data_IF_293225465542
#
_entry.id   IF_293225465542
#
_cell.length_a   1.000
_cell.length_b   1.000
_cell.length_c   1.000
_cell.angle_alpha   90.00
_cell.angle_beta   90.00
_cell.angle_gamma   90.00
#
_symmetry.space_group_name_H-M   'P 1'
#
loop_
_entity.id
_entity.type
_entity.pdbx_description
1 polymer ?
#
# COMPACT_ATOMS: atom_id res chain seq x y z
N UNK A 1 9.53 19.42 12.44
CA UNK A 1 8.67 18.98 11.99
C UNK A 1 7.82 18.53 13.18
N UNK A 2 6.16 18.41 13.60
CA UNK A 2 5.26 17.73 14.22
C UNK A 2 4.57 16.49 13.51
N UNK A 3 4.92 15.44 14.22
CA UNK A 3 4.69 13.74 13.98
C UNK A 3 3.11 13.41 14.40
N UNK A 4 2.15 13.01 13.67
CA UNK A 4 2.87 12.34 12.36
C UNK A 4 3.18 12.94 11.50
N UNK A 5 4.57 12.33 10.69
CA UNK A 5 4.90 13.23 9.22
C UNK A 5 3.84 12.61 8.25
N UNK A 6 2.94 13.81 7.31
CA UNK A 6 2.37 13.55 6.77
C UNK A 6 2.62 13.78 5.37
N UNK A 7 2.97 13.21 4.40
CA UNK A 7 2.87 13.29 2.53
C UNK A 7 2.00 12.10 2.02
N UNK A 8 1.67 13.28 1.10
CA UNK A 8 1.17 12.31 -0.73
C UNK A 8 1.21 12.85 -1.65
N UNK A 9 1.00 11.98 -2.45
CA UNK A 9 1.13 12.46 -3.83
C UNK A 9 2.53 11.22 -4.40
N UNK A 10 3.33 11.85 -5.83
CA UNK A 10 4.07 10.64 -6.33
C UNK A 10 5.69 11.06 -5.72
N UNK A 11 5.92 10.28 -6.03
CA UNK A 11 7.66 10.57 -5.18
C UNK A 11 8.16 9.14 -6.03
N UNK A 12 9.77 9.30 -5.93
CA UNK A 12 10.43 8.55 -7.21
C UNK A 12 11.83 8.77 -5.71
N UNK A 13 12.50 7.80 -5.73
CA UNK A 13 13.40 7.27 -4.78
C UNK A 13 14.69 7.44 -6.16
N UNK A 14 15.88 8.14 -5.27
CA UNK A 14 17.18 8.20 -6.34
C UNK A 14 18.36 8.08 -5.25
N UNK A 15 19.13 7.38 -5.61
CA UNK A 15 20.32 7.12 -3.92
C UNK A 15 19.70 7.35 -3.07
N UNK A 16 18.14 6.43 -2.33
CA UNK A 16 18.02 6.46 -1.07
C UNK A 16 17.51 7.15 -0.59
N UNK A 17 17.22 8.73 -1.33
CA UNK A 17 16.84 9.65 -1.25
C UNK A 17 15.42 9.80 -2.23
N UNK A 18 14.26 9.85 -1.49
CA UNK A 18 12.50 9.98 -1.86
C UNK A 18 12.23 11.70 -2.50
N UNK A 19 12.36 12.25 -3.46
CA UNK A 19 12.11 13.19 -4.14
C UNK A 19 10.37 13.63 -4.14
N UNK A 20 9.51 14.53 -4.29
CA UNK A 20 8.36 14.74 -4.96
C UNK A 20 8.63 14.68 -6.29
N UNK A 21 7.50 13.93 -7.00
CA UNK A 21 7.70 14.43 -8.26
C UNK A 21 6.18 14.07 -9.18
N UNK A 22 6.26 14.27 -10.32
CA UNK A 22 5.04 14.47 -11.07
C UNK A 22 5.27 13.08 -12.17
N UNK A 23 4.65 12.14 -12.25
CA UNK A 23 4.90 11.06 -12.97
C UNK A 23 3.87 10.88 -14.00
N UNK A 24 3.39 10.48 -14.99
CA UNK A 24 2.25 9.89 -15.63
C UNK A 24 2.31 8.45 -15.64
N UNK A 25 1.64 7.38 -15.63
CA UNK A 25 1.71 6.07 -15.97
C UNK A 25 1.87 5.65 -17.16
N UNK A 26 3.04 4.76 -17.14
CA UNK A 26 4.27 4.23 -18.40
C UNK A 26 5.00 5.33 -18.91
N UNK A 27 5.18 6.63 -18.80
CA UNK A 27 6.00 7.90 -18.79
C UNK A 27 7.32 7.30 -18.57
N UNK A 28 8.70 6.90 -19.58
CA UNK A 28 9.46 7.24 -19.32
C UNK A 28 11.15 7.89 -18.56
N UNK A 29 9.92 9.23 -18.08
CA UNK A 29 10.58 10.02 -17.37
C UNK A 29 9.78 10.59 -16.12
N UNK A 30 10.30 11.03 -15.01
CA UNK A 30 9.64 11.79 -13.89
C UNK A 30 10.56 13.29 -13.61
N UNK A 31 8.94 13.94 -13.68
CA UNK A 31 9.54 15.80 -13.20
C UNK A 31 9.39 16.16 -12.02
N UNK A 32 10.60 16.82 -12.11
CA UNK A 32 10.66 17.33 -10.57
C UNK A 32 10.12 18.76 -10.48
N UNK A 33 9.92 19.11 -9.45
CA UNK A 33 8.97 20.51 -9.11
C UNK A 33 10.36 21.62 -9.87
N UNK A 34 11.27 21.49 -10.12
CA UNK A 34 11.86 22.82 -10.38
C UNK A 34 12.20 22.84 -11.82
N UNK A 35 11.45 22.05 -12.69
CA UNK A 35 11.24 21.32 -14.27
C UNK A 35 12.64 20.70 -14.49
N UNK A 36 13.25 19.73 -14.15
CA UNK A 36 14.45 19.17 -14.10
C UNK A 36 13.27 17.74 -14.48
N UNK A 37 14.11 16.76 -15.02
CA UNK A 37 13.40 15.46 -15.13
C UNK A 37 14.87 14.30 -14.85
N UNK A 38 14.26 13.07 -14.77
CA UNK A 38 15.22 11.98 -14.97
C UNK A 38 14.48 10.41 -15.49
N UNK A 39 15.19 9.84 -15.82
CA UNK A 39 14.81 8.51 -16.67
C UNK A 39 14.23 7.73 -15.69
N UNK A 40 12.87 7.14 -15.64
CA UNK A 40 12.33 5.86 -14.50
C UNK A 40 13.28 4.72 -14.19
N UNK A 41 14.58 4.58 -14.92
CA UNK A 41 14.90 3.27 -15.25
C UNK A 41 16.55 4.02 -14.31
N UNK A 42 16.76 5.14 -13.76
CA UNK A 42 16.84 5.29 -12.86
C UNK A 42 17.04 5.51 -11.46
N UNK A 43 15.85 5.56 -11.21
CA UNK A 43 14.75 5.06 -10.02
C UNK A 43 14.61 3.92 -9.23
N UNK A 44 15.18 4.59 -8.39
CA UNK A 44 14.91 2.72 -7.42
C UNK A 44 13.71 2.25 -7.31
N UNK A 45 12.86 3.74 -7.01
CA UNK A 45 11.01 3.28 -6.78
C UNK A 45 10.62 4.46 -7.71
N UNK A 46 9.37 4.53 -8.29
CA UNK A 46 8.74 5.44 -8.53
C UNK A 46 7.12 5.29 -7.83
N UNK A 47 6.70 5.44 -7.16
CA UNK A 47 5.32 5.38 -5.82
C UNK A 47 4.08 6.90 -5.62
N UNK A 48 3.33 6.37 -5.64
CA UNK A 48 1.82 7.01 -5.12
C UNK A 48 2.13 6.77 -3.53
N UNK A 49 1.81 7.82 -2.73
CA UNK A 49 1.53 7.71 -1.71
C UNK A 49 0.30 7.95 -1.23
N UNK A 50 -0.63 7.42 -0.52
CA UNK A 50 -2.26 7.74 -0.16
C UNK A 50 -1.96 7.81 1.66
N UNK A 51 -2.41 8.53 2.44
CA UNK A 51 -2.67 7.99 4.00
C UNK A 51 -4.04 7.56 4.16
N UNK A 52 -4.10 6.67 4.93
CA UNK A 52 -5.58 5.98 5.51
C UNK A 52 -5.46 5.69 7.04
N UNK A 53 -6.55 6.13 8.00
CA UNK A 53 -6.50 5.58 9.07
C UNK A 53 -7.72 5.13 9.31
N UNK A 54 -8.24 4.83 10.77
CA UNK A 54 -9.08 4.34 11.24
C UNK A 54 -10.09 5.57 11.53
N UNK A 55 -11.43 5.56 11.55
CA UNK A 55 -12.13 6.46 12.47
C UNK A 55 -13.30 5.68 12.51
N UNK A 56 -13.79 5.55 14.23
CA UNK A 56 -14.84 5.12 14.40
C UNK A 56 -15.48 3.67 14.24
N UNK A 57 -14.23 3.20 13.71
CA UNK A 57 -13.90 1.65 13.47
C UNK A 57 -14.21 1.69 11.85
N UNK A 58 -14.12 2.72 10.92
CA UNK A 58 -14.28 3.01 9.90
C UNK A 58 -12.97 3.42 9.05
N UNK A 59 -12.64 2.82 8.30
CA UNK A 59 -11.47 3.35 7.29
C UNK A 59 -11.42 5.00 6.44
N UNK A 60 -10.94 5.78 6.75
CA UNK A 60 -10.58 6.95 6.01
C UNK A 60 -9.69 7.18 5.36
N UNK A 61 -9.32 7.67 4.45
CA UNK A 61 -8.54 8.92 3.55
C UNK A 61 -8.27 9.53 4.35
N UNK A 62 -6.73 9.87 4.61
CA UNK A 62 -6.21 11.45 5.17
C UNK A 62 -5.60 12.09 4.07
N UNK A 63 -6.76 13.55 3.86
CA UNK A 63 -6.57 14.02 2.64
C UNK A 63 -5.59 15.31 2.89
N UNK A 64 -5.28 15.62 4.36
CA UNK A 64 -4.09 17.03 4.38
C UNK A 64 -4.62 16.99 6.54
N UNK A 65 -3.19 17.36 6.90
CA UNK A 65 -3.15 17.72 8.43
C UNK A 65 -2.79 19.33 8.33
N UNK A 66 -3.48 20.13 9.12
CA UNK A 66 -3.09 21.29 9.61
C UNK A 66 -1.58 21.48 10.56
N UNK A 67 -1.30 22.46 10.65
CA UNK A 67 -0.02 22.41 11.87
C UNK A 67 -0.72 22.45 13.19
N UNK A 68 -1.87 22.48 13.49
CA UNK A 68 -3.12 22.22 14.44
C UNK A 68 -3.53 21.11 15.02
N UNK A 69 -2.97 20.04 14.07
CA UNK A 69 -2.84 19.03 14.55
C UNK A 69 -4.78 18.29 13.70
N UNK A 70 -5.28 18.80 13.14
CA UNK A 70 -6.55 18.84 12.34
C UNK A 70 -6.39 17.99 11.66
N UNK A 71 -7.01 16.74 11.08
CA UNK A 71 -6.70 15.76 9.95
C UNK A 71 -8.38 16.28 8.94
N UNK A 72 -7.72 16.90 7.53
CA UNK A 72 -9.11 16.30 6.94
C UNK A 72 -9.04 15.10 6.26
N UNK A 73 -10.40 14.19 6.89
CA UNK A 73 -10.89 13.19 6.09
C UNK A 73 -11.89 12.81 5.01
N UNK A 74 -11.41 11.74 4.52
CA UNK A 74 -12.78 11.18 3.81
C UNK A 74 -13.12 10.22 3.73
N UNK A 75 -14.40 9.79 3.83
CA UNK A 75 -14.81 8.38 3.97
C UNK A 75 -14.49 7.38 2.74
N UNK A 76 -13.71 6.31 2.97
CA UNK A 76 -13.10 5.35 1.89
C UNK A 76 -13.88 4.18 1.93
N UNK A 77 -14.92 3.64 2.34
CA UNK A 77 -15.32 2.72 2.38
C UNK A 77 -17.13 2.39 1.31
N UNK A 78 -17.07 3.82 1.08
CA UNK A 78 -18.51 4.37 0.19
C UNK A 78 -19.88 3.56 1.00
N UNK A 79 -19.66 4.21 2.55
CA UNK A 79 -20.75 3.98 3.46
C UNK A 79 -21.52 5.39 3.98
N UNK A 80 -22.11 6.05 2.64
CA UNK A 80 -22.58 7.72 2.92
C UNK A 80 -23.64 7.88 4.09
N UNK A 81 -24.79 6.38 4.62
CA UNK A 81 -24.81 6.61 5.73
C UNK A 81 -24.48 6.44 6.68
N UNK A 82 -23.63 5.83 7.42
CA UNK A 82 -22.42 6.16 8.13
C UNK A 82 -21.69 7.51 8.09
N UNK A 83 -21.08 7.66 7.01
CA UNK A 83 -20.50 9.07 6.87
C UNK A 83 -21.97 10.00 7.42
N UNK A 84 -22.84 10.45 6.89
CA UNK A 84 -24.00 11.33 7.07
C UNK A 84 -24.37 11.55 8.78
N UNK A 85 -24.37 10.09 9.10
CA UNK A 85 -24.61 9.85 11.09
C UNK A 85 -23.54 10.34 11.51
N UNK A 86 -21.66 10.23 11.00
CA UNK A 86 -20.73 10.83 11.86
C UNK A 86 -20.49 12.09 11.15
N UNK A 87 -21.19 12.91 10.91
CA UNK A 87 -21.27 14.45 10.71
C UNK A 87 -19.95 14.84 9.17
N UNK A 88 -20.02 13.41 8.66
CA UNK A 88 -19.22 14.08 7.44
C UNK A 88 -20.30 14.83 6.60
N UNK A 89 -19.42 15.90 5.95
CA UNK A 89 -20.58 16.22 4.59
C UNK A 89 -20.08 16.18 3.28
N UNK A 90 -21.01 16.39 2.72
CA UNK A 90 -21.08 15.85 1.29
C UNK A 90 -20.22 16.99 0.75
N UNK A 91 -18.92 17.06 0.05
CA UNK A 91 -19.01 18.26 -0.59
C UNK A 91 -18.47 17.92 -2.57
N UNK A 92 -18.64 16.69 -2.45
CA UNK A 92 -18.48 16.23 -4.09
C UNK A 92 -19.53 15.04 -4.24
N UNK A 93 -20.12 14.36 -5.60
CA UNK A 93 -21.01 13.46 -5.76
C UNK A 93 -19.69 12.33 -5.84
N UNK A 94 -20.23 11.46 -4.35
CA UNK A 94 -19.80 10.27 -3.84
C UNK A 94 -18.04 10.65 -2.68
N UNK A 95 -18.32 12.04 -2.05
CA UNK A 95 -17.13 12.38 -1.53
C UNK A 95 -17.47 12.70 -0.20
N UNK A 96 -17.84 12.34 1.10
CA UNK A 96 -17.82 12.56 2.36
C UNK A 96 -17.02 13.17 3.15
N UNK A 97 -16.13 14.21 3.43
CA UNK A 97 -15.45 14.59 4.38
C UNK A 97 -16.03 15.12 5.64
N UNK A 98 -14.54 15.09 7.20
CA UNK A 98 -14.98 15.64 7.97
C UNK A 98 -13.40 16.25 8.49
N UNK A 99 -13.28 17.77 9.33
CA UNK A 99 -12.00 17.74 10.15
C UNK A 99 -12.17 16.73 11.50
N UNK A 100 -11.21 15.89 11.74
CA UNK A 100 -11.20 15.86 12.64
C UNK A 100 -9.77 16.24 13.98
N UNK A 101 -9.39 15.89 15.08
CA UNK A 101 -8.14 15.82 15.28
C UNK A 101 -7.72 14.47 15.44
N UNK A 102 -6.18 14.43 14.63
CA UNK A 102 -5.02 13.77 14.72
C UNK A 102 -5.42 12.33 15.66
N UNK A 103 -5.30 12.83 16.73
CA UNK A 103 -5.57 11.94 17.89
C UNK A 103 -7.03 11.20 18.14
N UNK A 104 -7.99 11.12 16.92
CA UNK A 104 -8.73 10.42 17.33
C UNK A 104 -9.08 9.22 16.03
N UNK A 105 -7.96 9.31 15.28
CA UNK A 105 -7.32 8.31 14.52
C UNK A 105 -6.57 6.93 14.82
N UNK A 106 -6.56 6.04 14.46
CA UNK A 106 -6.27 4.58 14.92
C UNK A 106 -5.56 4.37 13.37
N UNK A 107 -4.96 3.03 13.44
CA UNK A 107 -4.21 2.49 12.66
C UNK A 107 -3.76 2.96 11.32
N UNK A 108 -2.80 4.39 11.41
CA UNK A 108 -2.33 5.17 10.31
C UNK A 108 -1.07 4.51 9.74
N UNK A 109 -2.06 4.34 8.18
CA UNK A 109 -0.65 3.70 7.46
C UNK A 109 -0.57 4.57 6.12
N UNK A 110 0.40 4.75 5.27
CA UNK A 110 1.06 4.52 4.37
C UNK A 110 -0.14 3.55 3.17
N UNK A 111 -0.55 3.80 1.96
CA UNK A 111 -0.56 3.25 0.94
C UNK A 111 0.49 3.22 -0.45
N UNK A 112 1.29 2.83 -0.16
CA UNK A 112 2.60 3.35 -1.23
C UNK A 112 2.20 2.23 -2.58
N UNK A 113 1.72 2.64 -3.87
CA UNK A 113 1.40 2.23 -5.05
C UNK A 113 2.20 2.37 -5.65
N UNK A 114 3.31 0.94 -6.18
CA UNK A 114 4.44 0.93 -6.74
C UNK A 114 3.91 1.14 -8.58
N UNK A 115 4.10 2.58 -8.99
CA UNK A 115 4.20 2.89 -10.04
C UNK A 115 4.58 2.49 -11.38
N UNK A 116 6.03 1.61 -11.32
CA UNK A 116 6.77 0.84 -12.32
C UNK A 116 6.42 -0.56 -12.09
N UNK A 117 5.70 -0.80 -11.04
CA UNK A 117 5.39 -2.66 -11.31
C UNK A 117 5.02 -2.98 -12.62
N UNK A 118 4.63 -2.44 -13.60
CA UNK A 118 4.19 -3.00 -15.18
C UNK A 118 4.69 -3.37 -15.59
N UNK A 119 5.68 -2.05 -15.90
CA UNK A 119 7.24 -2.34 -16.39
C UNK A 119 8.09 -3.04 -15.40
N UNK A 120 8.58 -2.83 -14.41
CA UNK A 120 9.54 -4.16 -13.48
C UNK A 120 9.24 -5.49 -14.21
N UNK A 121 7.59 -5.96 -13.95
CA UNK A 121 7.08 -7.34 -14.15
C UNK A 121 7.42 -7.45 -15.61
N UNK A 122 7.16 -6.58 -16.68
CA UNK A 122 7.51 -6.97 -17.77
C UNK A 122 8.81 -7.18 -18.36
N UNK A 123 10.15 -6.32 -17.84
CA UNK A 123 11.30 -6.72 -17.76
C UNK A 123 11.45 -8.30 -17.01
N UNK A 124 11.28 -8.60 -16.27
CA UNK A 124 11.64 -10.33 -15.04
C UNK A 124 11.05 -11.45 -15.78
N UNK A 125 9.80 -11.19 -15.83
CA UNK A 125 8.75 -12.49 -16.30
C UNK A 125 8.05 -12.43 -17.48
N UNK A 126 8.07 -13.71 -18.15
CA UNK A 126 7.95 -13.70 -19.15
C UNK A 126 6.45 -14.02 -19.12
N UNK A 127 5.16 -13.70 -20.18
CA UNK A 127 3.89 -13.91 -19.68
C UNK A 127 3.51 -15.52 -19.30
N UNK A 128 2.85 -16.07 -18.41
CA UNK A 128 3.00 -17.27 -18.42
C UNK A 128 1.72 -18.04 -19.34
N UNK A 129 2.36 -19.16 -20.06
CA UNK A 129 1.91 -20.41 -20.89
C UNK A 129 1.02 -21.02 -20.32
N UNK A 130 -0.15 -21.23 -21.04
CA UNK A 130 -1.16 -22.44 -20.07
C UNK A 130 -0.34 -23.60 -20.03
N UNK A 131 -0.69 -23.89 -18.80
CA UNK A 131 0.16 -25.28 -18.58
C UNK A 131 1.39 -25.27 -17.91
N UNK A 132 1.88 -23.73 -17.50
CA UNK A 132 2.92 -23.45 -16.36
C UNK A 132 2.77 -24.15 -15.23
N UNK A 133 3.25 -24.85 -14.57
CA UNK A 133 4.05 -25.74 -13.64
C UNK A 133 3.95 -24.57 -12.40
N UNK A 134 3.30 -23.65 -11.74
CA UNK A 134 4.05 -22.73 -10.85
C UNK A 134 4.78 -23.90 -9.77
N UNK A 135 5.50 -23.04 -8.51
CA UNK A 135 6.23 -23.69 -7.80
C UNK A 135 5.43 -23.70 -6.40
N UNK A 136 5.06 -25.24 -6.27
CA UNK A 136 4.27 -25.39 -5.16
C UNK A 136 5.63 -25.57 -3.86
N UNK A 137 6.32 -25.73 -3.46
CA UNK A 137 7.49 -25.40 -2.75
C UNK A 137 8.27 -24.07 -2.54
N UNK A 138 7.58 -23.35 -1.44
CA UNK A 138 8.10 -22.10 -0.91
C UNK A 138 9.30 -22.32 0.39
N UNK A 139 10.39 -21.90 0.36
CA UNK A 139 11.76 -21.52 0.92
C UNK A 139 12.31 -20.46 1.01
N UNK A 140 11.40 -19.66 2.44
CA UNK A 140 11.94 -18.29 2.66
C UNK A 140 11.39 -16.86 2.13
N UNK A 141 12.26 -15.80 2.40
CA UNK A 141 12.39 -14.66 1.98
C UNK A 141 12.19 -14.19 0.51
N UNK A 142 12.12 -14.84 -0.65
CA UNK A 142 11.97 -14.52 -1.87
C UNK A 142 11.67 -13.42 -2.61
N UNK A 143 12.72 -12.08 -3.04
CA UNK A 143 12.44 -11.27 -3.70
C UNK A 143 13.05 -10.67 -4.98
N UNK A 144 12.73 -10.85 -5.56
CA UNK A 144 12.93 -10.45 -7.18
C UNK A 144 12.98 -8.77 -7.44
N UNK A 145 14.59 -8.38 -7.68
CA UNK A 145 14.82 -6.89 -7.63
C UNK A 145 14.02 -5.70 -6.81
N UNK A 146 14.35 -6.30 -5.61
CA UNK A 146 13.60 -5.68 -4.23
C UNK A 146 11.90 -5.68 -3.65
N UNK A 147 11.57 -6.83 -4.50
CA UNK A 147 10.17 -7.14 -4.62
C UNK A 147 9.58 -8.31 -3.91
N UNK A 148 8.72 -8.71 -3.40
CA UNK A 148 8.18 -7.60 -2.09
C UNK A 148 8.92 -7.25 -0.91
N UNK A 149 8.83 -5.68 -0.34
CA UNK A 149 8.93 -5.65 0.42
C UNK A 149 8.41 -6.18 1.67
N UNK A 150 9.09 -5.76 2.88
CA UNK A 150 8.53 -6.35 3.79
C UNK A 150 8.42 -6.18 5.29
N UNK A 151 8.83 -6.07 6.68
CA UNK A 151 9.40 -6.18 7.75
C UNK A 151 9.45 -5.28 7.94
N UNK A 152 9.89 -4.36 9.46
CA UNK A 152 9.90 -3.10 9.78
C UNK A 152 11.16 -2.01 8.94
N UNK A 153 10.74 -1.26 8.67
CA UNK A 153 11.17 -0.56 8.04
C UNK A 153 11.50 0.82 8.38
N UNK A 154 12.94 2.02 8.62
CA UNK A 154 12.98 3.02 8.76
C UNK A 154 12.68 3.65 7.27
N UNK A 155 11.68 4.56 7.22
CA UNK A 155 11.73 5.62 6.44
C UNK A 155 13.22 6.67 6.47
N UNK A 156 12.76 7.33 5.25
CA UNK A 156 14.17 8.24 4.65
C UNK A 156 13.33 9.48 5.52
N UNK A 157 12.15 9.52 6.38
CA UNK A 157 11.58 10.96 6.95
C UNK A 157 11.93 10.44 8.32
N UNK A 158 12.69 9.00 8.91
CA UNK A 158 12.69 8.61 9.93
C UNK A 158 11.59 7.64 11.04
N UNK A 159 10.12 8.07 9.78
CA UNK A 159 9.35 7.03 10.43
C UNK A 159 9.71 5.82 10.72
N UNK A 160 9.08 4.62 11.54
CA UNK A 160 9.05 3.32 11.80
C UNK A 160 7.84 2.34 11.45
N UNK A 161 7.86 1.75 9.93
CA UNK A 161 6.65 0.87 9.67
C UNK A 161 6.82 0.04 9.66
N UNK A 162 5.69 -0.82 9.99
CA UNK A 162 5.83 -2.25 9.72
C UNK A 162 5.08 -2.53 8.08
N UNK A 163 5.91 -2.92 7.56
CA UNK A 163 5.77 -3.29 5.88
C UNK A 163 5.14 -4.55 5.33
N UNK A 164 4.12 -4.64 4.61
CA UNK A 164 3.85 -5.35 3.76
C UNK A 164 3.69 -5.48 2.56
N UNK A 165 3.75 -6.00 1.35
CA UNK A 165 3.49 -6.07 0.08
C UNK A 165 1.99 -6.36 -0.39
N UNK A 166 1.51 -5.66 -0.69
CA UNK A 166 -0.33 -6.35 -0.90
C UNK A 166 -0.36 -5.81 -2.18
N UNK A 167 -1.12 -7.23 -3.13
CA UNK A 167 -1.98 -7.01 -3.82
C UNK A 167 -3.76 -7.34 -4.52
N UNK A 168 -3.97 -7.67 -5.36
CA UNK A 168 -5.43 -8.51 -5.37
C UNK A 168 -5.08 -9.37 -6.38
N UNK A 169 -6.03 -10.46 -6.08
CA UNK A 169 -5.84 -11.36 -6.75
C UNK A 169 -7.27 -11.74 -7.33
N UNK A 170 -8.22 -11.50 -8.37
CA UNK A 170 -9.79 -11.87 -8.43
C UNK A 170 -10.29 -11.19 -7.65
N UNK A 171 -10.29 -9.86 -7.18
CA UNK A 171 -11.08 -8.79 -6.34
C UNK A 171 -10.62 -9.59 -5.23
N UNK A 172 -9.36 -9.90 -4.41
CA UNK A 172 -9.62 -10.13 -3.16
C UNK A 172 -8.02 -9.43 -3.02
N UNK A 173 -8.14 -8.59 -1.58
CA UNK A 173 -6.65 -8.05 -1.33
C UNK A 173 -5.64 -9.24 -0.76
N UNK A 174 -4.75 -8.95 -1.08
CA UNK A 174 -3.77 -10.62 -0.65
C UNK A 174 -2.75 -9.85 -0.21
N UNK A 175 -1.85 -10.42 0.76
CA UNK A 175 -0.54 -10.16 1.02
C UNK A 175 0.87 -11.19 0.32
N UNK A 176 1.51 -10.43 -0.23
CA UNK A 176 2.76 -10.98 -1.24
C UNK A 176 3.74 -11.56 -0.26
N UNK A 177 4.01 -12.51 0.18
CA UNK A 177 4.75 -13.20 1.09
C UNK A 177 6.17 -13.51 0.21
N UNK A 178 6.04 -13.57 -1.12
CA UNK A 178 7.17 -13.92 -1.78
C UNK A 178 7.00 -13.98 -3.05
N UNK A 179 8.21 -13.89 -4.19
CA UNK A 179 8.03 -13.64 -5.44
C UNK A 179 9.41 -14.65 -5.97
N UNK A 180 9.21 -15.53 -7.18
CA UNK A 180 10.30 -16.61 -7.29
C UNK A 180 10.60 -16.15 -8.96
N UNK A 181 11.82 -16.31 -9.20
CA UNK A 181 12.65 -16.03 -10.14
C UNK A 181 11.76 -16.53 -11.50
N UNK A 182 10.89 -17.40 -11.37
CA UNK A 182 10.20 -18.15 -12.46
C UNK A 182 8.25 -17.74 -12.47
N UNK A 183 8.00 -16.40 -11.84
CA UNK A 183 6.95 -15.47 -11.92
C UNK A 183 6.18 -16.14 -10.86
N UNK A 184 6.27 -17.27 -10.21
CA UNK A 184 5.54 -17.60 -8.91
C UNK A 184 5.60 -16.62 -7.68
N UNK A 185 4.24 -16.29 -7.22
CA UNK A 185 4.31 -15.57 -6.27
C UNK A 185 3.21 -15.98 -5.09
N UNK A 186 3.52 -16.17 -4.06
CA UNK A 186 3.03 -16.83 -2.95
C UNK A 186 1.69 -15.63 -2.08
N UNK A 187 0.91 -15.43 -1.88
CA UNK A 187 -0.36 -15.05 -1.74
C UNK A 187 -0.57 -15.47 -0.12
N UNK A 188 -1.33 -14.71 0.75
CA UNK A 188 -2.26 -15.02 1.73
C UNK A 188 -2.69 -13.84 1.29
N UNK A 189 -4.40 -14.89 1.76
CA UNK A 189 -5.87 -13.67 1.85
C UNK A 189 -5.80 -13.24 2.99
N UNK A 190 -6.23 -11.73 3.01
CA UNK A 190 -6.42 -10.62 3.74
C UNK A 190 -7.87 -10.68 4.20
N UNK A 191 -8.96 -11.42 3.03
CA UNK A 191 -10.56 -11.46 3.18
C UNK A 191 -10.99 -12.25 3.51
N UNK A 192 -10.75 -13.50 2.52
CA UNK A 192 -11.54 -14.95 2.47
C UNK A 192 -10.53 -15.89 3.53
N UNK A 193 -11.97 -16.42 4.03
CA UNK A 193 -11.91 -17.77 5.09
C UNK A 193 -12.43 -18.31 5.03
N UNK A 194 -12.48 -19.95 5.24
CA UNK A 194 -13.20 -20.91 5.32
C UNK A 194 -13.37 -21.45 3.85
N UNK A 195 -14.86 -21.88 3.69
CA UNK A 195 -15.14 -22.32 2.71
C UNK A 195 -15.64 -21.56 1.30
N UNK A 196 -14.89 -20.39 1.77
CA UNK A 196 -14.82 -18.77 0.77
C UNK A 196 -13.16 -19.05 0.03
N UNK A 197 -12.36 -19.28 0.78
CA UNK A 197 -11.07 -19.64 0.75
C UNK A 197 -11.05 -20.83 -0.49
N UNK A 198 -10.97 -21.92 0.17
CA UNK A 198 -11.36 -23.09 -0.48
C UNK A 198 -11.29 -23.23 -1.80
N UNK A 199 -12.89 -22.43 -1.98
CA UNK A 199 -13.73 -22.67 -3.25
C UNK A 199 -12.87 -21.55 -4.01
N UNK A 200 -11.65 -20.50 -3.71
CA UNK A 200 -10.84 -19.89 -4.83
C UNK A 200 -9.65 -20.45 -4.55
N UNK A 201 -9.16 -21.91 -3.87
CA UNK A 201 -8.21 -22.45 -4.68
C UNK A 201 -7.19 -22.14 -3.26
N UNK A 202 -7.49 -21.81 -2.73
CA UNK A 202 -6.68 -20.85 -1.39
C UNK A 202 -6.42 -22.70 -0.28
N UNK A 203 -5.41 -22.62 0.39
CA UNK A 203 -4.94 -23.82 1.10
C UNK A 203 -4.92 -22.85 2.64
N UNK A 204 -4.90 -23.54 3.47
CA UNK A 204 -5.14 -23.23 4.93
C UNK A 204 -3.25 -23.76 5.78
N UNK A 205 -2.95 -22.59 5.70
CA UNK A 205 -1.09 -23.18 5.98
C UNK A 205 -1.24 -23.21 7.52
N UNK A 206 -0.18 -24.37 7.90
CA UNK A 206 0.19 -24.66 9.47
C UNK A 206 0.69 -23.02 10.43
N UNK A 207 0.61 -22.06 9.80
CA UNK A 207 0.50 -20.65 10.37
C UNK A 207 -0.88 -19.96 10.67
N UNK A 208 -2.09 -20.42 10.09
CA UNK A 208 -3.30 -20.14 10.52
C UNK A 208 -3.64 -19.29 9.20
N UNK A 209 -2.89 -19.17 7.84
CA UNK A 209 -3.18 -18.14 7.25
C UNK A 209 -3.72 -19.16 5.69
N UNK A 210 -4.21 -18.42 4.80
CA UNK A 210 -4.93 -18.84 4.05
C UNK A 210 -3.95 -18.48 3.00
N UNK A 211 -3.54 -19.55 1.93
CA UNK A 211 -1.84 -19.01 0.92
C UNK A 211 -2.68 -20.04 0.01
N UNK A 212 -2.02 -19.07 -1.76
CA UNK A 212 -2.28 -19.35 -2.76
C UNK A 212 -0.61 -19.29 -3.46
N UNK A 213 -0.15 -20.00 -4.33
CA UNK A 213 0.68 -19.73 -5.28
C UNK A 213 -0.27 -19.46 -6.85
N UNK A 214 -0.07 -18.17 -7.48
CA UNK A 214 -0.26 -17.67 -8.52
C UNK A 214 0.96 -16.94 -9.19
N UNK A 215 0.14 -16.61 -10.27
CA UNK A 215 1.72 -16.06 -11.53
C UNK A 215 1.66 -14.75 -11.26
N UNK A 216 2.45 -14.10 -11.38
CA UNK A 216 2.96 -12.18 -11.23
C UNK A 216 1.99 -11.52 -12.28
N UNK A 217 1.30 -12.30 -13.20
CA UNK A 217 0.30 -11.50 -14.16
C UNK A 217 -1.03 -11.54 -13.59
N UNK A 218 -1.25 -12.59 -12.58
CA UNK A 218 -2.35 -12.46 -12.14
C UNK A 218 -2.81 -11.67 -10.63
N UNK A 219 -1.65 -10.74 -10.97
CA UNK A 219 -1.78 -9.68 -9.51
C UNK A 219 -2.15 -8.38 -10.03
N UNK A 220 -2.80 -7.70 -9.69
CA UNK A 220 -3.27 -6.35 -9.41
C UNK A 220 -2.99 -5.68 -9.01
N UNK A 221 -3.10 -4.59 -9.04
CA UNK A 221 -3.18 -3.48 -7.98
C UNK A 221 -1.82 -3.30 -6.49
N UNK A 222 -0.40 -3.75 -7.36
CA UNK A 222 0.29 -3.59 -6.45
C UNK A 222 0.78 -2.86 -5.66
N UNK A 223 0.76 -2.91 -4.17
CA UNK A 223 1.11 -1.59 -3.42
C UNK A 223 1.83 -2.24 -2.26
N UNK A 224 2.59 -1.29 -1.40
CA UNK A 224 3.13 -1.48 0.08
C UNK A 224 1.98 -0.71 1.28
N UNK A 225 1.50 -1.27 2.26
CA UNK A 225 1.21 -0.71 3.20
C UNK A 225 1.96 -1.26 4.28
N UNK A 226 2.07 0.54 4.56
CA UNK A 226 3.09 1.25 5.61
C UNK A 226 2.73 1.39 7.10
N UNK A 227 2.37 0.39 7.67
CA UNK A 227 1.65 0.64 9.24
C UNK A 227 2.55 1.67 9.67
N UNK A 228 2.13 2.60 10.59
CA UNK A 228 3.37 3.17 11.18
C UNK A 228 2.89 2.87 12.65
N UNK A 229 4.38 2.54 13.15
CA UNK A 229 4.59 1.81 14.19
C UNK A 229 4.48 2.74 15.64
N UNK A 230 4.94 4.14 15.13
CA UNK A 230 5.23 5.17 16.41
C UNK A 230 3.69 5.76 16.66
N UNK A 231 3.16 6.04 15.72
CA UNK A 231 1.85 6.79 15.34
C UNK A 231 0.68 6.80 17.13
N UNK A 232 0.29 5.15 16.96
CA UNK A 232 -0.13 5.10 18.50
C UNK A 232 -0.17 5.92 19.76
N UNK A 233 1.87 5.47 19.72
CA UNK A 233 2.66 5.80 21.01
C UNK A 233 2.55 7.44 21.08
N UNK A 234 2.58 8.19 20.03
CA UNK A 234 2.38 9.50 19.98
C UNK A 234 1.08 10.28 20.29
N UNK A 235 -0.02 9.58 19.75
CA UNK A 235 -1.49 9.56 19.93
C UNK A 235 -1.11 9.83 21.07
N UNK A 236 -1.01 8.74 22.17
CA UNK A 236 -1.30 8.54 23.53
C UNK A 236 -0.06 9.60 24.50
N UNK A 237 0.65 9.89 23.98
CA UNK A 237 2.04 11.16 24.50
C UNK A 237 1.34 12.11 24.21
N UNK A 238 0.38 12.54 25.01
CA UNK A 238 0.58 14.07 25.46
C UNK A 238 -0.16 14.03 26.83
N UNK A 239 -0.26 14.89 27.73
CA UNK A 239 -0.85 15.47 28.87
C UNK A 239 -2.05 16.16 28.70
N UNK A 240 -3.17 15.46 29.49
CA UNK A 240 -4.13 16.83 29.51
C UNK A 240 -3.85 18.59 29.47
#
# INVERSE_FOLDING_TARGET
MIYPLYRRGTFAVLAGDSYPVSYTADADYVRFADGGTKPVDLCERVFSVQVYATYRDHTVLVDGVDEAGLARVMEAEWDGDWATENGFVHENAYEYFKTVDLRDLRDYYEKQSDLLFTRWRAIHFARPVDGLRLRENWTGDLAVGGRPRSGVLAGEDGRVAAVTTRAEYLGHPCEVAGIAEDGSVHIHSLSLAGSRAEANGFVLGDNGRWAKTVHIYDLARYHEHHADLLFDRWRESTPG
#
